data_IF_119124769791
#
_entry.id   IF_119124769791
#
_cell.length_a   1.000
_cell.length_b   1.000
_cell.length_c   1.000
_cell.angle_alpha   90.00
_cell.angle_beta   90.00
_cell.angle_gamma   90.00
#
_symmetry.space_group_name_H-M   'P 1'
#
loop_
_entity.id
_entity.type
_entity.pdbx_description
1 polymer ?
#
# COMPACT_ATOMS: atom_id res chain seq x y z
N UNK A 1 -9.02 -7.50 26.33
CA UNK A 1 -8.04 -8.52 24.99
C UNK A 1 -6.51 -7.31 24.62
N UNK A 2 -6.01 -7.65 24.59
CA UNK A 2 -4.85 -6.49 24.18
C UNK A 2 -5.16 -5.84 23.08
N UNK A 3 -4.38 -4.66 22.32
CA UNK A 3 -4.63 -3.91 21.39
C UNK A 3 -3.75 -2.52 21.23
N UNK A 4 -3.25 -2.32 19.99
CA UNK A 4 -2.63 -1.31 19.68
C UNK A 4 -3.21 0.02 19.23
N UNK A 5 -3.00 0.84 20.44
CA UNK A 5 -3.92 2.11 20.35
C UNK A 5 -3.02 3.82 20.28
N UNK A 6 -3.42 4.60 19.17
CA UNK A 6 -2.78 5.97 19.84
C UNK A 6 -4.03 6.78 20.78
N UNK A 7 -2.64 7.39 21.46
CA UNK A 7 -3.48 8.19 22.46
C UNK A 7 -3.14 9.53 22.31
N UNK A 8 -2.27 10.11 21.25
CA UNK A 8 -1.48 11.26 20.47
C UNK A 8 -1.00 11.25 20.37
N UNK A 9 0.01 12.43 19.94
CA UNK A 9 1.13 12.46 19.30
C UNK A 9 2.45 11.65 19.60
N UNK A 10 2.76 10.96 18.49
CA UNK A 10 3.98 9.96 19.41
C UNK A 10 3.40 8.88 20.20
N UNK A 11 2.54 9.05 20.85
CA UNK A 11 2.03 7.91 21.66
C UNK A 11 1.09 6.87 21.48
N UNK A 12 2.15 5.67 21.12
CA UNK A 12 1.45 4.26 20.73
C UNK A 12 1.54 3.49 21.99
N UNK A 13 0.50 2.70 22.23
CA UNK A 13 0.46 1.98 23.60
C UNK A 13 -0.14 0.88 22.78
N UNK A 14 0.01 -0.31 24.21
CA UNK A 14 -0.60 -1.32 23.55
C UNK A 14 -1.54 -1.87 24.68
N UNK A 15 -2.67 -1.40 25.17
CA UNK A 15 -3.73 -1.84 26.15
C UNK A 15 -4.58 -2.56 26.01
N UNK A 16 -4.90 -2.81 27.64
CA UNK A 16 -5.57 -3.74 27.30
C UNK A 16 -6.91 -3.39 27.76
N UNK A 17 -7.74 -3.86 26.59
CA UNK A 17 -9.15 -3.23 26.24
C UNK A 17 -10.96 -4.41 26.60
N UNK A 18 -11.98 -4.13 26.39
CA UNK A 18 -12.90 -4.89 26.73
C UNK A 18 -13.17 -5.58 24.45
N UNK A 19 -13.05 -7.10 25.30
CA UNK A 19 -13.35 -7.46 23.50
C UNK A 19 -14.98 -6.76 22.82
N UNK A 20 -14.40 -6.66 22.00
CA UNK A 20 -15.99 -5.93 21.29
C UNK A 20 -16.94 -7.15 21.19
N UNK A 21 -18.19 -6.77 20.96
CA UNK A 21 -19.41 -7.94 21.11
C UNK A 21 -19.83 -7.69 19.35
N UNK A 22 -20.23 -8.73 18.79
CA UNK A 22 -21.10 -8.77 17.58
C UNK A 22 -22.37 -8.31 17.51
N UNK A 23 -22.94 -7.32 17.18
CA UNK A 23 -24.68 -6.93 17.05
C UNK A 23 -25.23 -7.89 15.93
N UNK A 24 -26.48 -7.79 15.79
CA UNK A 24 -26.83 -9.07 14.36
C UNK A 24 -26.69 -8.30 13.45
N UNK A 25 -26.04 -7.36 12.64
CA UNK A 25 -25.38 -7.46 11.49
C UNK A 25 -23.67 -7.59 11.46
N UNK A 26 -23.42 -8.06 12.12
CA UNK A 26 -22.01 -7.29 12.57
C UNK A 26 -20.98 -9.15 12.16
N UNK A 27 -20.41 -8.69 11.93
CA UNK A 27 -19.31 -9.98 12.10
C UNK A 27 -17.78 -9.60 12.88
N UNK A 28 -17.37 -10.80 13.80
CA UNK A 28 -16.39 -10.42 15.01
C UNK A 28 -14.94 -11.36 13.42
N UNK A 29 -14.45 -10.72 13.85
CA UNK A 29 -13.08 -11.76 13.45
C UNK A 29 -11.79 -11.75 14.24
N UNK A 30 -11.54 -13.17 14.17
CA UNK A 30 -9.92 -13.57 14.63
C UNK A 30 -9.50 -12.95 13.71
N UNK A 31 -7.81 -12.37 14.23
CA UNK A 31 -7.11 -11.40 13.48
C UNK A 31 -6.07 -12.06 13.43
N UNK A 32 -6.08 -12.77 12.26
CA UNK A 32 -4.46 -13.94 12.11
C UNK A 32 -3.13 -12.91 11.87
N UNK A 33 -3.14 -12.00 10.40
CA UNK A 33 -2.08 -11.40 9.84
C UNK A 33 -2.49 -9.90 9.95
N UNK A 34 -1.55 -9.15 10.33
CA UNK A 34 -2.26 -7.50 9.88
C UNK A 34 -0.43 -7.12 9.28
N UNK A 35 -0.81 -6.01 8.22
CA UNK A 35 0.57 -5.52 7.78
C UNK A 35 0.69 -4.11 8.45
N UNK A 36 1.54 -3.57 8.74
CA UNK A 36 2.15 -1.93 8.84
C UNK A 36 2.21 -1.36 7.80
N UNK A 37 0.92 -0.10 7.91
CA UNK A 37 0.99 1.07 6.36
C UNK A 37 1.65 1.82 7.09
N UNK A 38 2.28 3.14 5.90
CA UNK A 38 2.72 4.15 6.27
C UNK A 38 2.05 5.34 6.65
N UNK A 39 0.52 4.87 6.81
CA UNK A 39 -0.66 5.83 7.02
C UNK A 39 -0.97 5.35 8.34
N UNK A 40 -0.61 4.10 9.40
CA UNK A 40 -0.22 4.11 11.02
C UNK A 40 0.88 5.11 11.27
N UNK A 41 1.76 4.79 10.59
CA UNK A 41 2.98 5.64 11.07
C UNK A 41 2.59 7.51 11.01
N UNK A 42 2.01 7.50 10.17
CA UNK A 42 1.74 9.32 9.70
C UNK A 42 0.61 9.35 11.22
N UNK A 43 -0.55 8.44 11.46
CA UNK A 43 -1.37 9.14 12.15
C UNK A 43 -0.55 8.68 13.66
N UNK A 44 0.03 8.02 13.52
CA UNK A 44 1.16 7.96 15.07
C UNK A 44 1.56 9.23 15.49
N UNK A 45 2.40 10.13 14.32
CA UNK A 45 3.25 11.01 14.40
C UNK A 45 2.36 12.27 14.58
N UNK A 46 0.83 12.49 14.43
CA UNK A 46 0.07 13.77 14.31
C UNK A 46 -1.02 13.21 15.45
N UNK A 47 -0.57 12.31 15.63
CA UNK A 47 -1.76 11.45 17.30
C UNK A 47 -3.23 11.15 16.69
N UNK A 48 -3.62 10.83 15.17
CA UNK A 48 -4.75 11.03 14.89
C UNK A 48 -4.78 10.46 13.55
N UNK A 49 -6.25 10.95 12.82
CA UNK A 49 -5.93 10.64 11.53
C UNK A 49 -6.12 12.21 10.61
N UNK A 50 -6.64 13.10 11.69
CA UNK A 50 -6.96 14.67 10.85
C UNK A 50 -6.05 15.65 11.83
N UNK A 51 -5.42 15.09 12.76
CA UNK A 51 -5.10 15.93 13.64
C UNK A 51 -4.89 15.07 15.43
N UNK A 52 -4.68 15.09 16.55
CA UNK A 52 -4.51 14.85 17.77
C UNK A 52 -5.98 13.92 17.91
N UNK A 53 -6.03 12.90 18.26
CA UNK A 53 -7.76 12.29 18.64
C UNK A 53 -7.60 12.88 20.00
N UNK A 54 -9.10 12.69 20.26
CA UNK A 54 -9.84 13.11 21.14
C UNK A 54 -10.08 11.82 22.74
N UNK A 55 -10.13 11.06 21.50
CA UNK A 55 -10.42 8.79 22.36
C UNK A 55 -8.89 8.72 21.43
N UNK A 56 -8.55 7.69 22.47
CA UNK A 56 -8.01 6.60 21.78
C UNK A 56 -8.65 5.82 20.65
N UNK A 57 -7.62 5.13 19.66
CA UNK A 57 -8.56 4.15 18.39
C UNK A 57 -7.91 3.18 18.63
N UNK A 58 -7.47 2.00 17.55
CA UNK A 58 -7.10 0.88 17.24
C UNK A 58 -6.54 1.35 16.22
N UNK A 59 -4.98 1.11 15.58
CA UNK A 59 -5.05 1.25 14.70
C UNK A 59 -4.71 -0.45 13.61
N UNK A 60 -4.09 0.01 12.53
CA UNK A 60 -4.51 -1.11 11.17
C UNK A 60 -5.65 -1.18 10.52
N UNK A 61 -5.07 -1.70 9.15
CA UNK A 61 -6.13 -1.31 8.45
C UNK A 61 -5.48 -2.87 7.14
N UNK A 62 -4.62 -3.15 7.20
CA UNK A 62 -4.31 -4.42 6.24
C UNK A 62 -3.97 -5.26 6.93
N UNK A 63 -5.38 -6.34 7.03
CA UNK A 63 -5.60 -7.93 7.49
C UNK A 63 -6.14 -9.04 6.59
N UNK A 64 -5.80 -10.04 7.30
CA UNK A 64 -6.51 -11.55 6.94
C UNK A 64 -6.43 -12.41 8.64
N UNK A 65 -8.07 -13.30 8.57
CA UNK A 65 -7.82 -13.84 9.78
C UNK A 65 -8.94 -14.74 9.50
N UNK A 66 -10.04 -15.24 10.56
CA UNK A 66 -10.96 -16.06 10.46
C UNK A 66 -12.12 -15.61 10.85
N UNK A 67 -13.00 -15.90 10.99
CA UNK A 67 -14.82 -15.74 11.76
C UNK A 67 -14.52 -16.21 12.69
N UNK A 68 -14.34 -15.42 13.42
CA UNK A 68 -15.04 -15.90 15.18
C UNK A 68 -16.59 -15.98 15.64
N UNK A 69 -17.17 -14.90 15.09
CA UNK A 69 -18.77 -14.40 15.53
C UNK A 69 -19.54 -13.72 14.20
N UNK A 70 -20.85 -14.45 14.54
CA UNK A 70 -21.62 -14.18 12.78
C UNK A 70 -23.09 -13.29 13.31
N UNK A 71 -23.48 -12.25 12.99
CA UNK A 71 -24.27 -11.81 13.48
C UNK A 71 -25.85 -12.55 12.60
N UNK A 72 -26.92 -12.69 13.22
CA UNK A 72 -27.76 -13.52 12.82
C UNK A 72 -28.43 -12.34 11.52
N UNK A 73 -28.80 -11.25 10.96
CA UNK A 73 -28.81 -11.07 9.79
C UNK A 73 -27.83 -10.85 8.77
N UNK A 74 -26.28 -11.85 9.30
CA UNK A 74 -25.50 -12.00 8.32
C UNK A 74 -25.23 -13.16 7.30
N UNK A 75 -25.22 -12.82 5.68
CA UNK A 75 -25.25 -13.89 4.85
C UNK A 75 -24.01 -14.31 4.37
N UNK A 76 -24.02 -15.51 3.74
CA UNK A 76 -22.99 -15.99 2.84
C UNK A 76 -21.75 -16.69 3.63
N UNK A 77 -21.87 -16.28 5.13
CA UNK A 77 -20.62 -16.44 5.55
C UNK A 77 -21.01 -17.47 7.04
N UNK A 78 -19.85 -18.20 7.81
CA UNK A 78 -20.14 -18.92 9.06
C UNK A 78 -18.33 -18.68 9.75
N UNK A 79 -18.32 -19.18 10.89
CA UNK A 79 -17.76 -19.34 11.72
C UNK A 79 -16.60 -20.27 11.40
N UNK A 80 -15.74 -19.87 11.91
CA UNK A 80 -14.35 -20.60 10.88
C UNK A 80 -14.20 -20.67 9.45
N UNK A 81 -14.53 -19.61 8.57
CA UNK A 81 -14.29 -19.22 7.30
C UNK A 81 -13.16 -18.03 7.43
N UNK A 82 -12.19 -18.50 6.66
CA UNK A 82 -11.21 -17.38 6.15
C UNK A 82 -11.20 -16.67 5.87
N UNK A 83 -10.71 -15.34 6.21
CA UNK A 83 -11.40 -13.89 4.98
C UNK A 83 -10.21 -13.15 4.95
N UNK A 84 -10.47 -12.35 3.71
CA UNK A 84 -9.60 -10.93 3.73
C UNK A 84 -10.81 -10.13 4.34
N UNK A 85 -10.74 -8.17 4.90
CA UNK A 85 -11.30 -7.50 5.38
C UNK A 85 -10.99 -6.42 4.98
N UNK A 86 -11.89 -5.72 3.80
CA UNK A 86 -11.66 -4.94 2.74
C UNK A 86 -12.37 -3.54 4.12
N UNK A 87 -11.44 -2.85 4.20
CA UNK A 87 -11.29 -1.46 5.55
C UNK A 87 -12.49 -0.76 5.50
N UNK A 88 -12.32 -0.39 4.14
CA UNK A 88 -13.46 0.64 4.00
C UNK A 88 -14.63 0.34 3.24
N UNK A 89 -15.21 -1.44 3.13
CA UNK A 89 -16.02 -1.93 2.71
C UNK A 89 -17.31 -1.74 3.59
N UNK A 90 -18.58 -1.29 3.23
CA UNK A 90 -19.51 -1.17 4.33
C UNK A 90 -19.60 -0.14 5.29
N UNK A 91 -18.94 0.85 4.58
CA UNK A 91 -18.51 2.08 5.28
C UNK A 91 -17.97 2.07 6.64
N UNK A 92 -17.11 0.81 6.95
CA UNK A 92 -16.19 0.58 8.49
C UNK A 92 -14.99 1.88 8.63
N UNK A 93 -14.25 1.99 7.86
CA UNK A 93 -13.27 2.63 7.90
C UNK A 93 -12.38 2.51 9.17
N UNK A 94 -12.03 0.58 8.83
CA UNK A 94 -11.38 0.02 10.11
C UNK A 94 -9.70 0.80 9.80
N UNK A 95 -9.16 0.87 11.00
CA UNK A 95 -7.78 1.43 11.12
C UNK A 95 -8.17 2.98 11.06
N UNK A 96 -9.08 3.98 10.55
CA UNK A 96 -9.34 4.64 10.48
C UNK A 96 -10.16 6.12 10.93
N UNK A 97 -10.01 5.63 12.58
CA UNK A 97 -10.66 6.07 13.83
C UNK A 97 -11.41 5.74 14.39
N UNK A 98 -12.04 4.71 13.54
CA UNK A 98 -13.25 3.85 14.20
C UNK A 98 -12.62 3.37 15.77
N UNK A 99 -13.79 3.43 16.60
CA UNK A 99 -13.57 3.47 18.23
C UNK A 99 -12.84 1.83 18.16
N UNK A 100 -13.87 1.01 17.26
CA UNK A 100 -13.92 -1.17 17.67
C UNK A 100 -13.17 -1.19 16.35
N UNK A 101 -12.76 -0.63 15.38
CA UNK A 101 -12.15 -1.34 14.07
C UNK A 101 -10.23 -0.49 13.89
N UNK A 102 -9.49 -1.97 13.89
CA UNK A 102 -8.52 -1.49 14.04
C UNK A 102 -7.84 -2.89 13.86
N UNK A 103 -6.84 -3.46 12.84
CA UNK A 103 -6.42 -4.81 12.75
C UNK A 103 -5.20 -4.91 13.69
N UNK A 104 -4.65 -3.93 14.54
CA UNK A 104 -3.54 -4.68 15.69
C UNK A 104 -3.91 -4.75 17.00
N UNK A 105 -4.75 -6.02 16.91
CA UNK A 105 -5.09 -6.46 18.02
C UNK A 105 -5.74 -8.31 17.61
N UNK A 106 -6.19 -8.84 18.86
CA UNK A 106 -6.36 -10.65 18.62
C UNK A 106 -8.38 -9.99 17.79
N UNK A 107 -8.69 -9.46 17.66
CA UNK A 107 -10.12 -9.35 17.48
C UNK A 107 -10.72 -8.22 16.90
N UNK A 108 -11.24 -8.06 15.57
CA UNK A 108 -11.86 -6.96 14.90
C UNK A 108 -12.86 -7.07 14.78
N UNK A 109 -14.26 -6.14 15.09
CA UNK A 109 -15.79 -5.55 14.57
C UNK A 109 -15.67 -5.47 13.50
N UNK A 110 -16.46 -5.79 12.63
CA UNK A 110 -16.88 -5.67 11.29
C UNK A 110 -18.39 -5.28 11.37
N UNK A 111 -18.98 -4.19 11.30
CA UNK A 111 -20.43 -3.58 11.25
C UNK A 111 -20.33 -3.48 10.35
N UNK A 112 -21.98 -4.18 10.25
CA UNK A 112 -22.92 -4.20 8.76
C UNK A 112 -22.47 -4.94 7.76
N UNK A 113 -21.91 -5.75 7.96
CA UNK A 113 -20.89 -6.65 7.08
C UNK A 113 -21.57 -7.48 6.41
N UNK A 114 -21.25 -7.43 5.29
CA UNK A 114 -21.59 -7.71 3.71
C UNK A 114 -20.74 -8.78 3.08
N UNK A 115 -20.73 -9.83 2.88
CA UNK A 115 -19.88 -11.05 1.68
C UNK A 115 -19.97 -9.91 0.55
N UNK A 116 -18.52 -9.98 -0.17
CA UNK A 116 -18.13 -9.09 -1.37
C UNK A 116 -18.09 -7.37 -1.04
N UNK A 117 -18.59 -7.02 0.07
CA UNK A 117 -18.65 -5.52 0.59
C UNK A 117 -16.98 -5.74 1.64
N UNK A 118 -17.62 -5.61 3.30
CA UNK A 118 -16.29 -6.15 4.02
C UNK A 118 -15.42 -6.74 4.15
N UNK A 119 -16.45 -8.34 3.84
CA UNK A 119 -15.56 -9.38 4.24
C UNK A 119 -15.64 -10.81 2.78
N UNK A 120 -14.57 -10.63 2.57
CA UNK A 120 -14.28 -11.35 1.53
C UNK A 120 -13.74 -12.71 1.67
N UNK A 121 -14.59 -14.42 1.31
CA UNK A 121 -13.81 -15.58 2.02
C UNK A 121 -12.37 -15.84 0.58
N UNK A 122 -11.75 -16.32 1.35
CA UNK A 122 -10.41 -16.78 0.93
C UNK A 122 -10.18 -18.59 1.18
N UNK A 123 -9.46 -19.11 0.08
CA UNK A 123 -9.37 -20.88 -0.24
C UNK A 123 -8.13 -20.62 0.80
N UNK A 124 -8.59 -22.35 1.53
CA UNK A 124 -7.61 -22.53 2.50
C UNK A 124 -6.29 -22.32 2.03
N UNK A 125 -5.98 -22.51 0.88
CA UNK A 125 -4.63 -22.33 0.41
C UNK A 125 -3.51 -21.34 0.63
N UNK A 126 -4.76 -20.51 0.59
CA UNK A 126 -3.94 -18.37 0.69
C UNK A 126 -3.35 -18.55 1.98
N UNK A 127 -2.32 -18.57 2.36
CA UNK A 127 -1.79 -18.09 3.37
C UNK A 127 -2.38 -17.01 4.21
N UNK A 128 -2.27 -16.33 5.70
CA UNK A 128 -2.94 -15.36 5.80
C UNK A 128 -2.04 -13.58 5.77
N UNK A 129 0.26 -14.45 5.33
CA UNK A 129 0.75 -13.77 5.29
C UNK A 129 0.46 -12.83 3.63
N UNK A 130 0.33 -13.64 3.25
CA UNK A 130 -0.22 -13.26 1.56
C UNK A 130 -1.50 -12.39 0.86
N UNK A 131 -3.01 -12.66 2.19
CA UNK A 131 -3.78 -12.40 2.15
C UNK A 131 -4.04 -11.55 2.84
N UNK A 132 -3.17 -10.69 3.84
CA UNK A 132 -2.94 -9.50 4.47
C UNK A 132 -2.17 -8.33 3.38
N UNK A 133 -1.83 -9.10 2.30
CA UNK A 133 -1.27 -8.32 1.31
C UNK A 133 -2.39 -7.34 0.50
N UNK A 134 -3.52 -7.87 0.20
CA UNK A 134 -5.28 -7.47 -0.09
C UNK A 134 -4.60 -6.42 0.01
N UNK A 135 -5.22 -4.99 0.87
CA UNK A 135 -5.49 -4.02 0.96
C UNK A 135 -4.16 -2.97 -0.11
N UNK A 136 -2.92 -2.90 0.31
CA UNK A 136 -1.87 -2.44 -0.10
C UNK A 136 -1.58 -2.88 -1.81
N UNK A 137 -2.08 -4.08 -1.93
CA UNK A 137 -2.21 -4.09 -3.36
C UNK A 137 -3.02 -3.64 -3.94
N UNK A 138 -4.51 -3.72 -3.56
CA UNK A 138 -5.76 -2.92 -3.74
C UNK A 138 -5.23 -1.44 -4.81
N UNK A 139 -4.18 -0.73 -3.38
CA UNK A 139 -3.95 0.66 -3.73
C UNK A 139 -2.90 0.31 -5.11
N UNK A 140 -2.13 -0.42 -4.87
CA UNK A 140 -1.07 -0.33 -5.90
C UNK A 140 -1.67 -0.82 -7.75
N UNK A 141 -2.50 -1.61 -7.51
CA UNK A 141 -3.28 -2.19 -8.60
C UNK A 141 -4.37 -0.90 -9.36
N UNK A 142 -4.81 -0.26 -8.03
CA UNK A 142 -5.61 1.11 -8.53
C UNK A 142 -4.94 2.16 -9.30
N UNK A 143 -3.37 2.17 -8.88
CA UNK A 143 -2.65 3.00 -9.48
C UNK A 143 -2.54 3.05 -10.43
N UNK A 144 -2.08 1.70 -11.04
CA UNK A 144 -2.03 0.55 -12.03
C UNK A 144 -2.94 0.98 -13.81
N UNK A 145 -4.38 0.61 -12.89
CA UNK A 145 -5.10 0.55 -13.49
C UNK A 145 -5.64 2.03 -14.18
N UNK A 146 -5.60 3.32 -12.95
CA UNK A 146 -5.78 4.68 -13.69
C UNK A 146 -4.54 5.00 -14.41
N UNK A 147 -3.17 4.63 -14.50
CA UNK A 147 -2.14 4.93 -15.34
C UNK A 147 -2.69 4.42 -16.82
N UNK A 148 -3.13 3.15 -17.32
CA UNK A 148 -3.55 2.73 -18.68
C UNK A 148 -2.44 1.98 -18.78
N UNK A 149 -1.45 1.53 -18.34
CA UNK A 149 -0.20 0.59 -18.40
C UNK A 149 -0.36 -0.74 -19.62
N UNK A 150 0.28 -0.63 -20.26
CA UNK A 150 -0.18 -1.90 -20.69
C UNK A 150 1.27 -2.63 -21.93
N UNK A 151 1.66 -3.74 -22.43
CA UNK A 151 2.30 -3.76 -23.19
C UNK A 151 3.18 -3.04 -24.09
N UNK A 152 4.60 -2.90 -24.25
CA UNK A 152 5.44 -1.77 -25.25
C UNK A 152 5.55 -0.19 -24.31
N UNK A 153 4.28 0.02 -22.74
CA UNK A 153 5.13 1.06 -22.10
C UNK A 153 6.13 1.39 -21.60
N UNK A 154 7.07 2.26 -21.56
CA UNK A 154 8.49 2.57 -20.31
C UNK A 154 8.22 3.00 -19.46
N UNK A 155 7.85 1.93 -18.16
CA UNK A 155 7.52 2.76 -16.99
C UNK A 155 8.72 3.24 -16.25
N UNK A 156 8.49 3.94 -15.60
CA UNK A 156 9.31 4.74 -14.37
C UNK A 156 8.14 4.85 -13.12
N UNK A 157 8.87 4.04 -11.70
CA UNK A 157 8.48 3.81 -10.51
C UNK A 157 9.67 4.79 -9.80
N UNK A 158 8.93 5.77 -9.25
CA UNK A 158 9.89 6.35 -8.25
C UNK A 158 9.59 6.69 -7.17
N UNK A 159 10.11 5.18 -6.45
CA UNK A 159 10.16 4.49 -4.76
C UNK A 159 9.83 3.31 -5.04
N UNK A 160 10.52 2.19 -3.98
CA UNK A 160 10.22 0.79 -4.25
C UNK A 160 9.57 0.25 -2.87
N UNK A 161 9.17 1.37 -2.19
CA UNK A 161 8.30 1.19 -1.30
C UNK A 161 7.34 0.38 -1.12
N UNK A 162 6.52 -0.48 -0.11
CA UNK A 162 5.23 -1.10 0.04
C UNK A 162 4.73 -1.29 -1.25
N UNK A 163 3.55 0.04 -1.87
CA UNK A 163 3.22 0.32 -2.78
C UNK A 163 3.98 0.36 -4.35
N UNK A 164 5.42 1.27 -4.31
CA UNK A 164 6.21 1.04 -5.13
C UNK A 164 6.20 -0.19 -6.17
N UNK A 165 6.44 -1.86 -4.85
CA UNK A 165 6.97 -2.82 -5.41
C UNK A 165 5.57 -3.63 -5.60
N UNK A 166 4.10 -3.35 -5.23
CA UNK A 166 2.88 -3.96 -5.57
C UNK A 166 2.74 -3.24 -6.93
N UNK A 167 3.26 -1.87 -7.68
CA UNK A 167 2.74 -1.40 -8.85
C UNK A 167 4.05 -2.29 -9.54
N UNK A 168 4.72 -2.20 -9.31
CA UNK A 168 6.01 -3.06 -10.28
C UNK A 168 5.61 -4.67 -10.39
N UNK A 169 4.63 -5.44 -9.33
CA UNK A 169 3.67 -6.83 -9.18
C UNK A 169 2.82 -6.20 -10.55
N UNK A 170 2.25 -5.45 -10.42
CA UNK A 170 0.83 -5.26 -11.02
C UNK A 170 1.25 -4.94 -12.52
N UNK A 171 2.02 -4.16 -12.79
CA UNK A 171 2.72 -3.72 -14.41
C UNK A 171 3.18 -5.15 -14.96
N UNK A 172 3.84 -6.02 -13.87
CA UNK A 172 4.76 -7.29 -14.95
C UNK A 172 3.71 -8.45 -15.45
N UNK A 173 2.46 -8.30 -14.43
CA UNK A 173 1.42 -8.54 -14.38
C UNK A 173 0.64 -8.38 -16.02
N UNK A 174 0.71 -6.81 -16.26
CA UNK A 174 -0.24 -6.69 -17.30
C UNK A 174 0.93 -6.77 -18.63
N UNK A 175 1.88 -7.14 -18.49
CA UNK A 175 2.80 -7.69 -19.50
C UNK A 175 3.77 -6.41 -20.02
N UNK A 176 3.80 -5.52 -19.11
CA UNK A 176 4.92 -4.86 -19.45
C UNK A 176 6.42 -4.86 -19.10
N UNK A 177 7.06 -4.82 -19.84
CA UNK A 177 8.35 -5.36 -20.11
C UNK A 177 10.05 -4.24 -19.71
N UNK A 178 8.96 -3.05 -19.63
CA UNK A 178 10.23 -1.90 -19.48
C UNK A 178 10.03 -1.36 -18.34
N UNK A 179 10.22 -1.90 -17.05
CA UNK A 179 10.06 -1.32 -15.90
C UNK A 179 11.41 -0.54 -15.00
N UNK A 180 12.04 0.46 -15.14
CA UNK A 180 12.37 1.29 -13.81
C UNK A 180 11.82 1.83 -12.53
N UNK A 181 12.89 1.15 -11.66
CA UNK A 181 12.89 1.26 -10.32
C UNK A 181 14.00 2.82 -10.01
N UNK A 182 13.49 3.44 -9.35
CA UNK A 182 14.35 3.99 -8.26
C UNK A 182 14.15 4.49 -7.12
N UNK A 183 15.11 4.23 -6.46
CA UNK A 183 15.12 3.63 -4.57
C UNK A 183 16.71 4.25 -4.21
N UNK A 184 16.41 4.58 -2.90
CA UNK A 184 17.89 4.64 -2.10
C UNK A 184 18.31 3.42 -1.14
N UNK A 185 17.38 2.52 -1.42
CA UNK A 185 17.66 1.50 -1.23
C UNK A 185 18.31 0.45 -1.80
N UNK A 186 19.14 -0.48 -1.81
CA UNK A 186 19.86 -1.39 -2.54
C UNK A 186 18.97 -2.74 -2.25
N UNK A 187 18.50 -2.80 -0.66
CA UNK A 187 17.36 -4.09 -0.38
C UNK A 187 16.24 -4.00 -1.18
N UNK A 188 15.58 -2.80 -1.22
CA UNK A 188 14.08 -2.62 -2.00
C UNK A 188 14.15 -2.76 -3.01
N UNK A 189 15.70 -1.84 -4.27
CA UNK A 189 15.37 -2.31 -5.46
C UNK A 189 15.88 -4.15 -5.94
N UNK A 190 16.33 -4.57 -4.84
CA UNK A 190 16.71 -6.25 -5.00
C UNK A 190 15.36 -6.93 -5.05
N UNK A 191 14.20 -6.34 -4.26
CA UNK A 191 12.78 -7.14 -4.69
C UNK A 191 12.43 -6.16 -5.61
N UNK A 192 12.27 -5.23 -5.91
CA UNK A 192 11.74 -4.39 -7.35
C UNK A 192 12.09 -5.57 -8.07
N UNK A 193 13.47 -5.50 -8.42
CA UNK A 193 14.14 -6.97 -9.50
C UNK A 193 13.21 -8.19 -9.50
N UNK A 194 13.37 -8.82 -8.37
CA UNK A 194 12.54 -9.93 -8.29
C UNK A 194 10.94 -10.10 -8.41
N UNK A 195 10.36 -8.91 -8.37
CA UNK A 195 8.96 -8.32 -8.69
C UNK A 195 8.58 -8.55 -10.45
N UNK A 196 9.82 -8.41 -10.98
CA UNK A 196 9.98 -7.87 -12.58
C UNK A 196 10.44 -6.41 -12.87
N UNK A 197 11.31 -5.98 -11.73
CA UNK A 197 11.19 -4.68 -12.68
C UNK A 197 12.84 -4.70 -13.58
N UNK A 198 12.83 -4.30 -14.46
CA UNK A 198 13.82 -4.61 -15.42
C UNK A 198 15.52 -3.96 -15.38
N UNK A 199 15.52 -2.87 -14.67
CA UNK A 199 16.28 -2.09 -14.65
C UNK A 199 16.06 -1.04 -13.17
N UNK A 200 16.90 -0.78 -12.01
CA UNK A 200 17.34 0.01 -11.11
C UNK A 200 17.97 0.93 -10.57
N UNK A 201 17.56 1.72 -10.16
CA UNK A 201 18.64 3.04 -10.40
C UNK A 201 18.39 3.14 -8.69
N UNK A 202 19.89 3.20 -7.97
CA UNK A 202 20.16 3.93 -6.76
C UNK A 202 20.94 5.49 -6.59
N UNK A 203 19.89 7.04 -6.44
CA UNK A 203 20.26 8.07 -6.69
C UNK A 203 21.81 8.45 -5.97
N UNK A 204 22.10 7.14 -4.78
CA UNK A 204 23.40 7.56 -3.73
C UNK A 204 24.61 6.68 -4.86
N UNK A 205 24.47 6.26 -6.20
CA UNK A 205 25.59 5.55 -6.86
C UNK A 205 25.61 6.25 -7.94
N UNK A 206 24.39 7.22 -8.71
CA UNK A 206 24.73 7.64 -10.16
C UNK A 206 23.43 8.93 -10.28
N UNK A 207 23.63 9.79 -11.47
CA UNK A 207 22.69 10.30 -11.44
C UNK A 207 21.52 10.26 -12.06
N UNK A 208 20.26 9.85 -11.44
CA UNK A 208 19.07 9.20 -12.06
C UNK A 208 18.86 10.17 -13.44
N UNK A 209 18.79 10.72 -14.01
CA UNK A 209 18.28 11.04 -15.33
C UNK A 209 19.16 10.66 -16.13
N UNK A 210 20.58 10.87 -16.28
CA UNK A 210 21.43 10.12 -16.97
C UNK A 210 21.18 8.43 -17.28
N UNK A 211 20.94 7.92 -15.69
CA UNK A 211 20.75 7.09 -15.67
C UNK A 211 19.63 6.53 -16.68
N UNK A 212 18.67 7.19 -16.65
CA UNK A 212 16.80 6.94 -17.23
C UNK A 212 17.47 7.28 -18.79
N UNK A 213 18.15 8.27 -19.11
CA UNK A 213 18.65 8.56 -20.73
C UNK A 213 19.66 7.18 -21.21
N UNK A 214 20.23 6.77 -20.25
CA UNK A 214 21.15 5.40 -20.75
C UNK A 214 19.86 3.99 -20.69
N UNK A 215 18.87 4.10 -20.07
CA UNK A 215 17.66 3.51 -20.00
C UNK A 215 17.07 3.33 -21.25
N UNK A 216 16.39 4.42 -21.56
CA UNK A 216 14.86 4.69 -22.22
C UNK A 216 15.62 5.77 -23.42
N UNK A 217 16.45 6.35 -23.51
CA UNK A 217 16.81 7.03 -24.41
C UNK A 217 16.90 8.67 -24.10
N UNK A 218 17.36 9.47 -24.95
CA UNK A 218 17.63 10.89 -24.61
C UNK A 218 16.81 11.37 -25.26
N UNK A 219 16.20 12.50 -25.37
CA UNK A 219 14.84 13.06 -25.71
C UNK A 219 15.21 14.97 -25.55
N UNK A 220 14.42 15.61 -26.24
CA UNK A 220 14.77 16.95 -26.51
C UNK A 220 13.34 17.79 -26.39
N UNK A 221 12.81 18.73 -25.54
CA UNK A 221 11.62 19.39 -25.74
C UNK A 221 12.29 20.97 -25.70
N UNK A 222 11.78 21.63 -26.60
CA UNK A 222 11.90 22.72 -26.68
C UNK A 222 13.31 23.61 -26.33
N UNK A 223 14.11 22.69 -26.24
CA UNK A 223 15.47 22.77 -25.40
C UNK A 223 15.81 22.18 -24.14
N UNK A 224 14.47 21.72 -23.58
CA UNK A 224 14.84 21.11 -22.25
C UNK A 224 15.34 19.50 -22.30
N UNK A 225 16.39 18.98 -21.76
CA UNK A 225 16.15 17.46 -21.84
C UNK A 225 15.44 16.43 -21.13
N UNK A 226 15.22 15.63 -22.26
CA UNK A 226 14.05 14.33 -21.11
C UNK A 226 14.41 13.05 -21.72
N UNK A 227 13.63 12.23 -20.61
CA UNK A 227 14.36 10.60 -20.67
C UNK A 227 13.01 10.11 -21.18
N UNK A 228 13.22 9.22 -22.21
CA UNK A 228 11.96 8.92 -23.18
C UNK A 228 11.32 7.68 -22.66
N UNK A 229 10.86 7.67 -21.02
CA UNK A 229 9.80 6.92 -20.69
C UNK A 229 8.42 8.08 -20.50
N UNK A 230 7.12 7.26 -21.11
CA UNK A 230 5.84 7.85 -21.12
C UNK A 230 4.93 7.43 -19.93
N UNK A 231 5.71 6.91 -18.87
CA UNK A 231 4.74 6.67 -17.58
C UNK A 231 5.62 6.38 -16.58
N UNK A 232 4.88 7.09 -16.11
CA UNK A 232 5.92 7.69 -14.38
C UNK A 232 4.73 7.42 -13.32
N UNK A 233 5.61 7.05 -11.96
CA UNK A 233 4.61 6.62 -11.04
C UNK A 233 5.35 7.48 -9.57
N UNK A 234 5.12 8.20 -9.09
CA UNK A 234 5.31 9.09 -8.38
C UNK A 234 5.05 8.35 -6.78
N UNK A 235 5.29 7.50 -5.99
CA UNK A 235 5.19 6.92 -4.92
C UNK A 235 5.82 7.39 -3.21
N UNK A 236 6.89 8.01 -3.71
CA UNK A 236 7.63 8.61 -2.28
C UNK A 236 7.33 9.82 -1.52
N UNK A 237 6.16 10.33 -1.71
CA UNK A 237 5.71 11.78 -1.10
C UNK A 237 6.51 12.95 -0.51
N UNK A 238 7.76 13.01 -1.93
CA UNK A 238 8.98 13.68 -1.61
C UNK A 238 8.62 14.85 -2.95
N UNK A 239 8.32 15.68 -2.29
CA UNK A 239 7.72 16.90 -3.38
C UNK A 239 9.01 17.22 -4.38
N UNK A 240 10.59 17.52 -3.86
CA UNK A 240 11.42 17.23 -4.59
C UNK A 240 11.70 16.32 -6.05
N UNK A 241 10.70 15.27 -5.63
CA UNK A 241 11.21 14.07 -6.33
C UNK A 241 9.59 14.29 -7.40
N UNK A 242 8.93 14.91 -7.28
CA UNK A 242 7.72 15.37 -7.89
C UNK A 242 7.74 16.37 -9.58
N UNK A 243 8.92 17.07 -8.17
CA UNK A 243 9.18 18.12 -9.03
C UNK A 243 10.21 17.99 -10.50
N UNK A 244 11.45 16.57 -10.08
CA UNK A 244 12.39 16.30 -11.06
C UNK A 244 11.48 15.38 -12.18
N UNK A 245 10.18 14.90 -11.84
CA UNK A 245 9.76 14.13 -12.78
C UNK A 245 8.83 15.06 -13.52
N UNK A 246 8.35 16.34 -13.50
CA UNK A 246 7.90 17.14 -14.27
C UNK A 246 9.21 17.39 -15.31
N UNK A 247 10.30 17.76 -15.10
CA UNK A 247 11.39 18.18 -15.78
C UNK A 247 12.11 17.36 -16.92
N UNK A 248 11.89 16.00 -16.36
CA UNK A 248 12.49 14.67 -16.71
C UNK A 248 11.73 13.56 -17.71
N UNK A 249 10.36 14.10 -17.24
CA UNK A 249 9.34 13.14 -18.58
C UNK A 249 9.25 13.84 -19.79
N UNK A 250 9.60 13.10 -21.12
CA UNK A 250 9.11 13.79 -22.34
C UNK A 250 7.78 14.23 -22.89
N UNK A 251 8.01 14.95 -24.39
CA UNK A 251 6.39 15.33 -24.20
C UNK A 251 5.32 14.06 -24.20
N UNK A 252 3.97 14.47 -24.08
CA UNK A 252 2.72 13.40 -23.68
C UNK A 252 2.98 12.50 -22.41
N UNK A 253 3.98 12.59 -21.60
CA UNK A 253 4.03 11.63 -20.66
C UNK A 253 3.14 11.97 -19.48
N UNK A 254 2.56 10.57 -18.73
CA UNK A 254 1.65 10.77 -17.80
C UNK A 254 2.51 10.61 -16.68
N UNK A 255 1.84 10.94 -15.39
CA UNK A 255 2.70 10.98 -13.88
C UNK A 255 1.31 10.87 -13.27
N UNK A 256 1.10 9.62 -12.32
CA UNK A 256 0.48 9.09 -11.80
C UNK A 256 0.79 9.24 -10.36
N UNK A 257 0.65 10.03 -9.94
CA UNK A 257 0.94 10.20 -8.04
C UNK A 257 -0.45 9.94 -7.21
N UNK A 258 0.74 9.09 -6.87
CA UNK A 258 0.21 8.04 -5.38
C UNK A 258 0.13 8.67 -3.69
N UNK A 259 1.07 8.86 -3.83
CA UNK A 259 1.68 9.00 -2.36
C UNK A 259 1.01 10.45 -2.31
N UNK A 260 1.01 10.22 -0.91
CA UNK A 260 0.76 11.84 -0.18
C UNK A 260 1.43 13.11 -0.18
N UNK A 261 1.64 13.53 -0.38
CA UNK A 261 2.31 14.74 0.08
C UNK A 261 1.44 15.99 0.39
N UNK A 262 2.51 15.96 2.05
CA UNK A 262 1.82 16.48 3.55
C UNK A 262 2.37 18.12 3.34
N UNK A 263 2.72 18.66 2.23
CA UNK A 263 3.05 19.76 2.56
C UNK A 263 2.73 20.26 0.52
N UNK A 264 3.00 21.61 0.39
CA UNK A 264 2.08 22.00 -1.16
C UNK A 264 4.13 21.86 -1.83
N UNK A 265 3.34 21.25 -2.78
CA UNK A 265 4.55 21.14 -3.74
C UNK A 265 4.46 22.12 -5.03
N UNK A 266 5.75 23.29 -5.35
CA UNK A 266 5.67 23.94 -6.52
C UNK A 266 5.32 23.46 -7.69
N UNK A 267 4.75 23.30 -8.96
CA UNK A 267 5.15 22.63 -10.02
C UNK A 267 5.28 24.05 -11.18
N UNK A 268 6.35 24.12 -12.00
CA UNK A 268 6.24 24.28 -13.15
C UNK A 268 5.25 24.36 -14.39
N UNK A 269 4.59 25.02 -14.05
CA UNK A 269 3.22 24.64 -15.64
C UNK A 269 3.77 25.15 -16.78
N UNK A 270 4.50 25.78 -16.89
CA UNK A 270 5.11 26.33 -18.05
C UNK A 270 5.99 25.23 -18.65
N UNK A 271 6.83 24.49 -18.15
CA UNK A 271 7.42 23.41 -18.58
C UNK A 271 6.59 22.18 -18.76
N UNK A 272 5.28 21.93 -17.91
CA UNK A 272 4.33 21.22 -17.67
C UNK A 272 3.23 21.14 -18.92
N UNK A 273 2.91 22.38 -19.49
CA UNK A 273 2.43 22.53 -20.55
C UNK A 273 2.97 22.48 -21.76
N UNK A 274 4.55 23.11 -21.62
CA UNK A 274 5.40 22.78 -23.29
C UNK A 274 5.33 21.33 -23.29
N UNK A 275 5.29 20.62 -22.54
CA UNK A 275 5.40 18.63 -22.27
C UNK A 275 4.15 18.58 -22.98
N UNK A 276 2.81 18.74 -22.84
CA UNK A 276 1.64 18.53 -22.96
C UNK A 276 1.25 17.46 -21.52
N UNK A 277 1.96 17.35 -20.41
CA UNK A 277 2.04 16.60 -19.60
C UNK A 277 0.39 16.34 -18.70
N UNK A 278 0.48 15.00 -18.52
CA UNK A 278 -0.91 14.38 -17.96
C UNK A 278 -0.73 13.97 -16.37
N UNK A 279 -1.38 14.46 -15.60
CA UNK A 279 -1.29 13.98 -13.86
C UNK A 279 -2.46 13.22 -14.02
N UNK A 280 -1.89 12.31 -13.49
CA UNK A 280 -3.58 11.31 -12.46
C UNK A 280 -3.29 11.14 -11.19
N UNK A 281 -4.56 11.47 -10.79
CA UNK A 281 -4.28 10.88 -9.22
C UNK A 281 -4.72 9.48 -8.83
N UNK A 282 -4.14 8.89 -8.06
CA UNK A 282 -4.72 7.35 -7.74
C UNK A 282 -4.54 7.58 -6.14
N UNK A 283 -5.76 7.52 -4.99
CA UNK A 283 -5.94 7.25 -4.24
C UNK A 283 -7.19 6.04 -3.61
N UNK A 284 -6.48 5.02 -2.80
CA UNK A 284 -7.42 4.04 -1.92
C UNK A 284 -7.74 2.59 -3.56
N UNK A 285 -8.42 2.53 -3.66
CA UNK A 285 -9.08 1.14 -4.61
C UNK A 285 -10.47 0.95 -4.22
N UNK A 286 -11.69 1.70 -5.38
CA UNK A 286 -12.45 1.53 -5.08
C UNK A 286 -13.58 0.64 -5.80
N UNK A 287 -12.88 0.02 -6.62
CA UNK A 287 -13.32 -1.45 -7.26
C UNK A 287 -12.16 -2.92 -7.49
N UNK A 288 -11.09 -2.75 -7.02
CA UNK A 288 -9.67 -3.25 -6.77
C UNK A 288 -10.12 -4.82 -6.31
N UNK A 289 -10.45 -4.83 -4.66
CA UNK A 289 -10.32 -5.60 -3.99
C UNK A 289 -10.72 -7.61 -4.66
N UNK A 290 -12.12 -7.60 -5.01
CA UNK A 290 -12.02 -8.94 -5.81
C UNK A 290 -10.71 -9.44 -6.67
N UNK A 291 -10.66 -8.76 -7.83
CA UNK A 291 -9.11 -9.05 -8.92
C UNK A 291 -7.92 -9.20 -7.94
N UNK A 292 -7.95 -8.18 -7.07
CA UNK A 292 -6.74 -8.43 -6.37
C UNK A 292 -6.49 -9.92 -5.69
N UNK A 293 -7.69 -10.11 -4.74
CA UNK A 293 -7.64 -11.59 -4.35
C UNK A 293 -7.94 -12.63 -5.03
N UNK A 294 -8.20 -12.76 -6.81
CA UNK A 294 -7.90 -13.36 -7.28
C UNK A 294 -6.17 -13.41 -7.72
N UNK A 295 -5.64 -12.43 -8.06
CA UNK A 295 -4.06 -12.43 -8.22
C UNK A 295 -3.41 -12.76 -6.89
N UNK A 296 -3.64 -13.13 -5.68
CA UNK A 296 -3.50 -13.61 -4.69
C UNK A 296 -3.81 -14.91 -4.57
N UNK A 297 -4.69 -15.93 -5.17
CA UNK A 297 -4.95 -17.08 -5.42
C UNK A 297 -3.95 -17.94 -6.45
N UNK A 298 -3.66 -16.85 -7.13
CA UNK A 298 -2.32 -17.62 -8.51
C UNK A 298 -0.88 -17.36 -7.25
N UNK A 299 -1.04 -18.59 -6.98
CA UNK A 299 0.81 -19.36 -5.91
C UNK A 299 1.89 -19.43 -7.08
N UNK A 300 1.33 -19.23 -8.70
CA UNK A 300 2.42 -19.71 -9.46
C UNK A 300 3.52 -18.02 -9.21
N UNK A 301 2.86 -17.20 -8.99
CA UNK A 301 3.90 -15.78 -8.80
C UNK A 301 4.20 -15.80 -7.40
N UNK A 302 5.25 -15.52 -7.29
CA UNK A 302 6.00 -15.34 -5.79
C UNK A 302 5.98 -13.92 -5.77
N UNK A 303 5.27 -13.86 -4.56
CA UNK A 303 4.82 -12.14 -3.87
C UNK A 303 5.52 -11.83 -2.98
N UNK A 304 6.48 -13.16 -2.40
CA UNK A 304 7.13 -12.77 -1.06
C UNK A 304 8.47 -11.85 -1.02
N UNK A 305 9.24 -11.59 -2.18
CA UNK A 305 9.91 -9.82 -1.95
C UNK A 305 8.72 -8.92 -1.30
N UNK A 306 7.29 -8.65 -1.62
CA UNK A 306 6.78 -7.94 -0.90
C UNK A 306 6.49 -7.76 0.48
N UNK A 307 7.35 -8.88 1.14
CA UNK A 307 7.43 -8.58 2.89
C UNK A 307 8.87 -8.69 3.19
N UNK A 308 9.27 -8.17 4.14
CA UNK A 308 10.36 -8.14 4.75
C UNK A 308 10.49 -8.55 6.10
N UNK A 309 9.67 -8.32 6.77
CA UNK A 309 9.94 -8.76 8.05
C UNK A 309 8.45 -9.34 8.96
N UNK A 310 8.63 -10.63 9.78
CA UNK A 310 7.19 -10.42 10.53
C UNK A 310 7.68 -10.92 11.20
N UNK A 311 6.61 -10.59 12.83
CA UNK A 311 6.92 -9.97 13.82
C UNK A 311 5.60 -11.22 14.36
N UNK A 312 5.70 -11.22 15.86
CA UNK A 312 4.60 -11.73 16.93
C UNK A 312 3.91 -10.60 17.67
N UNK A 313 2.47 -10.59 18.15
CA UNK A 313 1.76 -9.34 18.27
C UNK A 313 2.67 -8.85 19.63
N UNK A 314 3.54 -9.58 20.46
CA UNK A 314 4.24 -9.21 22.08
C UNK A 314 5.25 -8.40 21.09
N UNK A 315 6.04 -8.40 20.50
CA UNK A 315 6.89 -7.58 19.50
C UNK A 315 6.50 -6.54 19.02
N UNK A 316 5.02 -5.94 19.02
CA UNK A 316 4.68 -4.86 18.11
C UNK A 316 5.34 -3.41 17.54
N UNK A 317 5.80 -3.00 19.11
CA UNK A 317 6.47 -1.82 19.20
C UNK A 317 7.96 -1.86 18.26
N UNK A 318 9.00 -2.99 18.54
CA UNK A 318 9.83 -3.07 17.59
C UNK A 318 9.53 -3.78 15.86
N UNK A 319 8.24 -4.07 15.35
CA UNK A 319 7.63 -4.37 14.23
C UNK A 319 7.73 -2.64 13.98
N UNK A 320 7.09 -1.89 14.51
CA UNK A 320 6.38 -1.01 14.12
C UNK A 320 7.74 0.45 13.90
N UNK A 321 8.94 0.12 14.59
CA UNK A 321 9.94 0.90 14.56
C UNK A 321 10.56 0.21 13.69
N UNK A 322 10.66 -0.66 13.06
CA UNK A 322 11.46 -1.73 11.91
C UNK A 322 10.43 -1.08 10.47
N UNK A 323 9.15 -1.07 10.79
CA UNK A 323 8.64 -0.52 9.61
C UNK A 323 9.08 1.30 9.03
N UNK A 324 9.55 1.50 9.57
CA UNK A 324 10.10 2.86 9.78
C UNK A 324 11.87 2.83 9.10
N UNK A 325 11.95 2.17 8.87
CA UNK A 325 13.33 1.43 8.77
C UNK A 325 13.63 1.93 6.70
N UNK A 326 13.50 2.67 6.47
CA UNK A 326 13.72 3.08 4.64
C UNK A 326 14.26 2.20 4.04
N UNK A 327 15.78 1.56 4.86
CA UNK A 327 16.96 0.69 4.05
C UNK A 327 16.64 -0.38 3.66
N UNK A 328 16.16 -0.98 5.41
CA UNK A 328 16.16 -2.57 5.23
C UNK A 328 14.70 -3.12 4.99
N UNK A 329 13.65 -2.03 5.26
CA UNK A 329 11.96 -2.88 5.59
C UNK A 329 11.63 -2.62 4.01
N UNK A 330 10.12 -3.35 3.70
CA UNK A 330 9.35 -3.18 3.20
C UNK A 330 8.20 -3.47 3.70
N UNK A 331 7.29 -4.54 3.27
CA UNK A 331 6.16 -4.57 4.02
C UNK A 331 6.53 -5.55 5.15
N UNK A 332 5.75 -4.85 6.11
CA UNK A 332 6.43 -5.88 7.99
C UNK A 332 4.60 -6.34 8.55
N UNK A 333 4.71 -7.47 8.40
CA UNK A 333 3.78 -8.17 8.73
C UNK A 333 3.50 -8.27 10.46
N UNK A 334 2.36 -8.57 11.31
CA UNK A 334 2.54 -9.13 12.48
C UNK A 334 1.30 -9.95 12.82
N UNK A 335 1.88 -11.12 13.34
CA UNK A 335 0.94 -12.07 13.97
C UNK A 335 0.11 -11.69 14.89
N UNK A 336 -1.44 -11.57 15.06
CA UNK A 336 -1.98 -11.39 16.16
C UNK A 336 -2.80 -12.08 17.18
N UNK A 337 -2.24 -13.48 16.57
CA UNK A 337 -2.48 -14.36 17.78
C UNK A 337 -1.30 -15.14 18.37
N UNK A 338 -0.71 -14.55 19.49
CA UNK A 338 -0.29 -15.47 20.52
C UNK A 338 -0.61 -15.52 21.54
#
# INVERSE_FOLDING_TARGET
>A
MKAVRIHGPGDLRIDDIPAPVAGPRDVLVNVAVAGICGTDVTFTKVGGVAGPTTEPFILGHELAGTVAEVGALVHGIRVGDRVIVNPMGDGNGIGNGAPWGGAFAPLLLVTNATVGGAIHPIPDELSFERAALAEPLSVATHAVNRSGAGPGDKVVVMGAGPIGLGIVFGLARRGVKDITVVDMADSRLARARALGANTTINPGNEDVFEALCRTHGKGDVFGWPVANANLWFEVTGVGAVLQSLVTMAPFHAKLVIVAVHHTEVPINFQIALAKELSFEMSLAYPDEFPAVIEALCDTSVDISPLVSHTYGFGDFLEAFAVSQDKHHSAKVLVHCHE
#
